data_IF_131945336936
#
_entry.id   IF_131945336936
#
_cell.length_a   1.000
_cell.length_b   1.000
_cell.length_c   1.000
_cell.angle_alpha   90.00
_cell.angle_beta   90.00
_cell.angle_gamma   90.00
#
_symmetry.space_group_name_H-M   'P 1'
#
loop_
_entity.id
_entity.type
_entity.pdbx_description
1 polymer ?
#
# COMPACT_ATOMS: atom_id res chain seq x y z
N UNK A 1 -36.29 -37.29 85.05
CA UNK A 1 -36.77 -36.39 85.26
C UNK A 1 -36.43 -34.70 85.28
N UNK A 2 -36.60 -33.71 84.47
CA UNK A 2 -35.97 -32.43 85.09
C UNK A 2 -34.59 -32.06 84.74
N UNK A 3 -34.65 -31.37 83.43
CA UNK A 3 -33.88 -29.66 83.37
C UNK A 3 -32.72 -29.64 84.55
N UNK A 4 -31.32 -29.16 83.46
CA UNK A 4 -31.17 -27.40 84.10
C UNK A 4 -29.56 -27.84 83.16
N UNK A 5 -29.57 -26.49 82.27
CA UNK A 5 -28.82 -25.14 82.63
C UNK A 5 -27.41 -25.02 82.62
N UNK A 6 -27.01 -23.74 81.45
CA UNK A 6 -26.20 -23.17 81.67
C UNK A 6 -24.64 -23.70 81.48
N UNK A 7 -23.80 -23.14 80.80
CA UNK A 7 -22.88 -22.23 80.64
C UNK A 7 -20.77 -22.95 80.57
N UNK A 8 -20.53 -22.24 79.64
CA UNK A 8 -19.17 -22.07 79.31
C UNK A 8 -17.82 -22.78 79.88
N UNK A 9 -17.40 -23.71 79.42
CA UNK A 9 -15.15 -23.04 79.20
C UNK A 9 -14.72 -23.48 78.13
N UNK A 10 -13.74 -23.07 77.17
CA UNK A 10 -12.97 -23.71 77.04
C UNK A 10 -11.47 -24.20 77.59
N UNK A 11 -10.70 -25.04 77.40
CA UNK A 11 -9.75 -25.15 76.53
C UNK A 11 -9.30 -26.32 76.14
N UNK A 12 -8.69 -26.85 74.64
CA UNK A 12 -7.16 -26.94 74.11
C UNK A 12 -7.69 -29.11 74.07
N UNK A 13 -7.28 -29.19 73.03
CA UNK A 13 -6.26 -29.14 71.64
C UNK A 13 -6.12 -30.54 71.43
N UNK A 14 -5.66 -30.82 70.15
CA UNK A 14 -5.15 -31.91 69.11
C UNK A 14 -5.41 -31.76 67.09
N UNK A 15 -4.46 -31.01 66.89
CA UNK A 15 -3.55 -31.71 65.41
C UNK A 15 -4.47 -32.21 64.59
N UNK A 16 -4.52 -31.43 63.09
CA UNK A 16 -3.65 -32.34 62.05
C UNK A 16 -3.62 -30.75 61.41
N UNK A 17 -2.44 -30.38 61.18
CA UNK A 17 -2.39 -29.25 59.89
C UNK A 17 -1.33 -30.31 58.74
N UNK A 18 -2.21 -30.42 57.88
CA UNK A 18 -1.69 -30.77 56.13
C UNK A 18 -1.33 -29.30 55.50
N UNK A 19 0.20 -29.10 55.63
CA UNK A 19 0.75 -27.99 55.01
C UNK A 19 0.59 -28.76 53.77
N UNK A 20 -0.39 -28.21 52.46
CA UNK A 20 -0.50 -28.58 51.25
C UNK A 20 1.03 -27.22 50.94
N UNK A 21 1.93 -27.85 50.97
CA UNK A 21 3.22 -26.64 49.98
C UNK A 21 2.48 -27.16 48.25
N UNK A 22 2.03 -25.89 48.28
CA UNK A 22 1.88 -26.08 46.12
C UNK A 22 2.89 -25.34 45.56
N UNK A 23 3.71 -26.09 44.79
CA UNK A 23 5.14 -25.85 44.66
C UNK A 23 4.62 -24.95 42.96
N UNK A 24 4.25 -23.79 43.43
CA UNK A 24 3.99 -22.80 42.25
C UNK A 24 5.08 -22.68 41.29
N UNK A 25 5.79 -23.58 40.58
CA UNK A 25 6.35 -23.83 39.46
C UNK A 25 6.14 -22.31 38.52
N UNK A 26 7.21 -21.32 38.70
CA UNK A 26 6.99 -20.32 37.85
C UNK A 26 7.09 -20.59 36.11
N UNK A 27 5.40 -20.39 35.75
CA UNK A 27 5.40 -21.26 34.64
C UNK A 27 6.85 -20.21 33.35
N UNK A 28 7.41 -20.22 32.69
CA UNK A 28 8.12 -19.52 31.94
C UNK A 28 7.39 -19.01 30.54
N UNK A 29 6.57 -17.58 31.31
CA UNK A 29 6.19 -17.13 30.25
C UNK A 29 7.30 -17.49 29.14
N UNK A 30 7.21 -17.93 27.78
CA UNK A 30 7.55 -17.63 26.53
C UNK A 30 7.53 -16.27 26.28
N UNK A 31 8.20 -15.37 26.25
CA UNK A 31 8.43 -13.84 25.63
C UNK A 31 7.91 -14.06 24.04
N UNK A 32 6.91 -14.24 23.99
CA UNK A 32 6.59 -14.26 22.23
C UNK A 32 7.35 -13.06 21.59
N UNK A 33 8.66 -13.72 20.93
CA UNK A 33 9.29 -12.79 19.95
C UNK A 33 8.19 -11.60 19.80
N UNK A 34 7.89 -10.37 19.81
CA UNK A 34 7.58 -9.40 19.48
C UNK A 34 7.97 -9.26 17.82
N UNK A 35 7.44 -9.53 16.77
CA UNK A 35 7.92 -9.22 15.52
C UNK A 35 7.83 -7.79 15.55
N UNK A 36 8.91 -7.72 14.15
CA UNK A 36 9.27 -6.06 14.20
C UNK A 36 8.25 -5.71 13.27
N UNK A 37 7.51 -4.52 13.86
CA UNK A 37 6.02 -4.02 13.31
C UNK A 37 6.87 -2.31 12.83
N UNK A 38 6.83 -2.00 11.91
CA UNK A 38 7.09 -0.41 11.53
C UNK A 38 6.27 -0.24 10.65
N UNK A 39 5.76 1.11 10.81
CA UNK A 39 4.85 2.46 10.27
C UNK A 39 5.95 3.24 9.66
N UNK A 40 5.88 3.85 7.99
CA UNK A 40 6.60 4.73 7.71
C UNK A 40 5.73 5.52 6.98
N UNK A 41 5.70 7.11 7.21
CA UNK A 41 5.50 8.25 5.86
C UNK A 41 6.25 9.12 5.79
N UNK A 42 6.13 9.72 4.87
CA UNK A 42 4.69 9.81 4.11
C UNK A 42 4.88 8.15 2.98
N UNK A 43 3.88 8.02 2.01
CA UNK A 43 4.29 7.20 1.13
C UNK A 43 4.14 8.37 -0.11
N UNK A 44 4.96 7.43 -1.65
CA UNK A 44 6.17 8.26 -2.05
C UNK A 44 6.28 9.59 -2.12
N UNK A 45 7.69 10.47 -1.96
CA UNK A 45 7.70 11.74 -2.14
C UNK A 45 8.54 11.98 -3.66
N UNK A 46 7.79 13.07 -3.95
CA UNK A 46 8.34 13.38 -5.61
C UNK A 46 8.84 14.52 -5.00
N UNK A 47 10.05 15.04 -5.21
CA UNK A 47 11.31 16.43 -5.11
C UNK A 47 11.61 16.80 -6.89
N UNK A 48 11.13 17.89 -6.99
CA UNK A 48 11.69 18.47 -7.90
C UNK A 48 12.43 19.70 -7.73
N UNK A 49 13.54 19.56 -8.78
CA UNK A 49 14.59 20.47 -8.25
C UNK A 49 15.71 20.80 -8.98
N UNK A 50 16.56 21.43 -8.82
CA UNK A 50 17.92 21.88 -9.86
C UNK A 50 18.84 21.93 -9.87
N UNK A 51 19.68 21.19 -10.86
CA UNK A 51 21.56 21.27 -10.59
C UNK A 51 22.09 21.69 -9.83
N UNK A 52 23.08 21.05 -8.52
CA UNK A 52 23.87 22.10 -7.81
C UNK A 52 23.18 22.17 -6.88
N UNK A 53 21.68 21.88 -6.45
CA UNK A 53 21.08 22.34 -5.76
C UNK A 53 20.93 21.67 -4.25
N UNK A 54 20.19 21.95 -3.11
CA UNK A 54 20.38 21.18 -1.96
C UNK A 54 19.12 20.80 -1.39
N UNK A 55 18.65 19.60 -1.03
CA UNK A 55 17.10 19.98 -0.90
C UNK A 55 16.38 18.88 0.35
N UNK A 56 15.65 18.75 1.29
CA UNK A 56 15.75 17.54 1.94
C UNK A 56 14.37 17.22 2.32
N UNK A 57 14.28 15.95 2.49
CA UNK A 57 12.62 15.37 3.30
C UNK A 57 12.73 15.26 4.40
N UNK A 58 11.65 15.11 5.15
CA UNK A 58 11.40 14.48 6.15
C UNK A 58 10.70 13.07 6.22
N UNK A 59 11.65 12.28 6.72
CA UNK A 59 10.99 10.63 6.48
C UNK A 59 10.26 10.16 7.94
N UNK A 60 9.38 9.77 8.32
CA UNK A 60 8.71 9.44 9.86
C UNK A 60 8.93 7.90 10.08
N UNK A 61 9.04 7.39 11.06
CA UNK A 61 8.77 6.08 11.23
C UNK A 61 8.46 5.95 12.43
N UNK A 62 7.16 4.59 12.99
CA UNK A 62 6.57 4.60 14.08
C UNK A 62 7.01 3.16 14.70
N UNK A 63 7.39 2.67 15.59
CA UNK A 63 7.27 1.63 15.99
C UNK A 63 5.89 1.56 16.47
N UNK A 64 5.29 0.23 16.27
CA UNK A 64 4.14 -0.23 16.38
C UNK A 64 4.32 -1.27 17.26
N UNK A 65 5.25 -1.84 17.66
CA UNK A 65 5.40 -2.71 18.64
C UNK A 65 5.36 -2.52 19.96
N UNK A 66 5.55 -3.54 21.12
CA UNK A 66 5.67 -3.10 22.62
C UNK A 66 7.05 -3.05 23.43
N UNK A 67 8.05 -3.25 22.84
CA UNK A 67 9.49 -3.49 23.20
C UNK A 67 10.11 -1.83 22.25
N UNK A 68 11.38 -1.25 22.78
CA UNK A 68 11.76 -0.21 22.18
C UNK A 68 12.61 -1.22 21.44
N UNK A 69 12.87 0.06 20.39
CA UNK A 69 13.61 -0.99 18.87
C UNK A 69 14.54 0.32 18.41
N UNK A 70 15.63 -0.40 18.09
CA UNK A 70 16.72 0.13 17.87
C UNK A 70 17.32 0.23 16.55
N UNK A 71 17.11 1.26 15.34
CA UNK A 71 16.40 1.16 14.07
C UNK A 71 17.81 1.62 13.83
N UNK A 72 17.94 1.13 12.15
CA UNK A 72 18.42 2.27 10.98
C UNK A 72 18.31 2.64 10.04
N UNK A 73 18.58 3.74 9.54
CA UNK A 73 18.18 4.24 7.91
C UNK A 73 18.93 3.72 7.08
N UNK A 74 18.33 2.99 5.87
CA UNK A 74 19.61 2.49 5.03
C UNK A 74 18.93 2.97 3.67
N UNK A 75 19.59 2.68 2.52
CA UNK A 75 18.85 3.39 0.98
C UNK A 75 19.52 1.95 -0.10
N UNK A 76 18.63 1.94 -0.59
CA UNK A 76 18.38 0.84 -1.86
C UNK A 76 17.67 1.51 -2.80
N UNK A 77 18.31 1.02 -4.02
CA UNK A 77 17.61 1.62 -5.07
C UNK A 77 16.45 1.61 -5.48
N UNK A 78 15.42 2.10 -5.99
CA UNK A 78 13.93 1.83 -6.17
C UNK A 78 13.95 1.95 -7.96
N UNK A 79 13.37 0.69 -8.35
CA UNK A 79 12.43 0.41 -9.70
C UNK A 79 11.43 -0.23 -9.55
N UNK A 80 11.02 -0.23 -10.74
CA UNK A 80 9.56 -1.62 -10.22
C UNK A 80 9.95 -2.71 -11.43
N UNK A 81 8.91 -3.56 -10.43
CA UNK A 81 8.98 -5.10 -11.45
C UNK A 81 7.40 -4.95 -12.12
N UNK A 82 7.85 -5.57 -13.14
CA UNK A 82 6.55 -5.57 -14.35
C UNK A 82 5.73 -4.47 -14.54
N UNK A 83 4.55 -4.50 -14.91
CA UNK A 83 3.89 -3.88 -15.82
C UNK A 83 2.79 -2.90 -14.09
N UNK A 84 2.38 -3.57 -13.06
CA UNK A 84 1.60 -3.44 -12.27
C UNK A 84 1.87 -2.18 -11.47
N UNK A 85 3.22 -1.41 -11.67
CA UNK A 85 3.67 -0.59 -10.98
C UNK A 85 4.40 -0.84 -9.50
N UNK A 86 4.74 -2.71 -9.11
CA UNK A 86 5.14 -2.90 -8.02
C UNK A 86 6.15 -2.61 -7.76
N UNK A 87 6.96 -1.89 -6.33
CA UNK A 87 8.41 -1.47 -5.85
C UNK A 87 9.24 -2.69 -6.29
N UNK A 88 10.47 -2.53 -7.09
CA UNK A 88 11.57 -3.20 -7.05
C UNK A 88 12.41 -2.67 -5.91
N UNK A 89 12.97 -2.88 -4.87
CA UNK A 89 14.41 -2.52 -4.48
C UNK A 89 15.33 -3.37 -4.80
N UNK A 90 16.26 -2.48 -4.85
CA UNK A 90 17.81 -3.14 -5.32
C UNK A 90 18.68 -2.56 -4.50
N UNK A 91 19.76 -3.49 -4.47
CA UNK A 91 21.20 -3.42 -3.61
C UNK A 91 21.75 -1.91 -4.88
N UNK A 92 22.45 -0.96 -4.09
CA UNK A 92 23.14 0.05 -4.79
C UNK A 92 24.71 -1.03 -5.83
N UNK A 93 24.20 -0.68 -6.93
CA UNK A 93 25.29 -1.29 -8.36
C UNK A 93 26.51 -0.10 -8.52
N UNK A 94 27.20 -0.67 -9.29
CA UNK A 94 28.22 0.50 -10.03
C UNK A 94 27.72 1.45 -11.19
N UNK A 95 28.13 2.62 -10.33
CA UNK A 95 27.37 3.83 -11.51
C UNK A 95 26.17 4.36 -10.74
N UNK A 96 25.58 4.02 -9.45
CA UNK A 96 24.39 5.06 -8.72
C UNK A 96 25.07 5.21 -7.53
N UNK A 97 26.36 6.67 -8.12
CA UNK A 97 27.00 6.95 -7.54
C UNK A 97 25.94 8.76 -6.82
N UNK A 98 25.15 8.51 -7.42
CA UNK A 98 24.04 9.36 -6.65
C UNK A 98 23.55 9.36 -5.33
N UNK A 99 23.65 7.61 -4.98
CA UNK A 99 23.72 7.63 -3.62
C UNK A 99 24.73 8.00 -2.80
N UNK A 100 25.60 8.54 -2.91
CA UNK A 100 26.32 9.65 -2.13
C UNK A 100 25.82 10.73 -2.18
N UNK A 101 25.01 11.19 -2.50
CA UNK A 101 24.28 12.70 -2.58
C UNK A 101 23.39 12.56 -1.31
N UNK A 102 23.22 11.75 -0.61
CA UNK A 102 22.32 11.68 0.21
C UNK A 102 23.06 11.25 2.01
N UNK A 103 22.43 12.45 2.73
CA UNK A 103 22.31 11.97 4.15
C UNK A 103 21.50 12.03 5.33
N UNK A 104 21.99 11.63 6.18
CA UNK A 104 20.61 11.82 7.24
C UNK A 104 21.41 12.04 8.38
N UNK A 105 20.01 12.70 8.79
CA UNK A 105 19.89 13.42 10.11
C UNK A 105 20.74 12.47 11.24
N UNK A 106 20.25 11.48 11.46
CA UNK A 106 20.67 10.35 12.20
C UNK A 106 20.55 8.74 11.72
N UNK A 107 21.98 8.20 11.47
CA UNK A 107 21.85 6.50 10.73
C UNK A 107 21.31 5.88 11.74
N UNK A 108 21.34 5.86 12.74
CA UNK A 108 20.96 4.38 14.06
C UNK A 108 20.12 5.52 15.15
N UNK A 109 19.27 4.67 15.43
CA UNK A 109 18.25 5.55 16.63
C UNK A 109 17.66 5.10 17.46
N UNK A 110 17.13 5.20 18.35
CA UNK A 110 15.76 4.10 19.09
C UNK A 110 14.79 4.95 19.06
N UNK A 111 13.66 3.97 19.11
CA UNK A 111 12.45 4.39 19.05
C UNK A 111 11.16 3.72 20.09
N UNK A 112 11.06 4.23 20.88
CA UNK A 112 10.16 3.77 22.01
C UNK A 112 8.62 3.19 21.21
N UNK A 113 7.91 2.16 21.83
CA UNK A 113 6.52 1.69 21.55
C UNK A 113 5.41 2.96 21.35
N UNK A 114 5.26 2.88 20.20
CA UNK A 114 4.36 3.68 19.90
C UNK A 114 4.50 5.17 19.64
N UNK A 115 5.95 5.05 19.15
CA UNK A 115 6.67 6.89 19.23
C UNK A 115 7.20 6.48 17.62
N UNK A 116 6.93 7.84 17.56
CA UNK A 116 7.20 8.27 15.82
C UNK A 116 8.70 8.96 16.19
N UNK A 117 9.41 8.67 15.34
CA UNK A 117 10.90 9.29 15.02
C UNK A 117 10.90 10.01 13.70
N UNK A 118 11.21 11.27 13.75
CA UNK A 118 11.67 12.20 12.14
C UNK A 118 12.84 11.74 12.02
N UNK A 119 13.98 11.36 10.50
CA UNK A 119 14.63 11.78 10.08
C UNK A 119 14.42 12.08 8.86
N UNK A 120 15.65 13.50 8.97
CA UNK A 120 15.39 13.97 7.52
C UNK A 120 16.65 13.53 6.73
N UNK A 121 16.27 13.00 5.68
CA UNK A 121 17.16 13.19 4.34
C UNK A 121 17.57 14.08 3.44
N UNK A 122 18.79 14.39 3.45
CA UNK A 122 19.46 15.93 2.68
C UNK A 122 20.00 15.35 1.37
N UNK A 123 19.75 15.75 0.47
CA UNK A 123 20.56 15.61 -1.15
C UNK A 123 20.60 16.52 -1.42
N UNK A 124 22.21 16.66 -1.47
CA UNK A 124 23.31 17.44 -1.98
C UNK A 124 23.39 17.02 -3.62
N UNK A 125 22.35 17.68 -4.47
CA UNK A 125 22.33 17.12 -5.80
C UNK A 125 23.40 18.18 -6.59
N UNK A 126 24.85 17.54 -7.44
CA UNK A 126 25.58 17.83 -8.07
C UNK A 126 25.50 18.09 -9.62
N UNK A 127 25.96 19.58 -9.64
CA UNK A 127 25.87 20.51 -10.99
C UNK A 127 25.78 19.90 -12.26
N UNK A 128 25.94 18.60 -12.47
CA UNK A 128 26.16 17.51 -13.38
C UNK A 128 24.53 16.24 -13.54
N UNK A 129 24.24 16.58 -12.17
CA UNK A 129 23.21 15.60 -12.39
C UNK A 129 21.76 16.21 -13.39
N UNK A 130 21.22 15.61 -14.13
CA UNK A 130 19.63 15.22 -14.85
C UNK A 130 18.96 14.40 -14.66
N UNK A 131 17.54 14.68 -15.22
CA UNK A 131 16.66 13.63 -15.23
C UNK A 131 16.23 13.36 -13.89
N UNK A 132 15.94 11.62 -13.73
CA UNK A 132 15.06 11.03 -12.46
C UNK A 132 16.36 10.55 -11.82
N UNK A 133 16.18 10.37 -10.49
CA UNK A 133 17.15 9.59 -9.18
C UNK A 133 15.91 8.95 -8.24
N UNK A 134 15.75 8.03 -8.13
CA UNK A 134 15.03 6.69 -7.72
C UNK A 134 15.48 6.09 -6.20
N UNK A 135 15.19 6.17 -5.06
CA UNK A 135 15.49 5.90 -3.68
C UNK A 135 14.41 5.07 -2.98
N UNK A 136 14.43 4.43 -2.67
CA UNK A 136 13.92 3.28 -1.40
C UNK A 136 14.96 3.84 -0.31
N UNK A 137 14.18 4.94 1.11
CA UNK A 137 14.78 4.94 2.12
C UNK A 137 14.25 4.00 3.15
N UNK A 138 15.15 2.92 3.33
CA UNK A 138 14.47 2.10 4.58
C UNK A 138 14.48 2.14 5.49
N UNK A 139 13.81 1.24 6.48
CA UNK A 139 14.11 1.57 8.13
C UNK A 139 14.25 0.01 8.31
N UNK A 140 14.82 -0.26 9.28
CA UNK A 140 15.03 -1.87 9.90
C UNK A 140 16.17 -1.76 10.98
N UNK A 141 16.21 -2.96 11.88
CA UNK A 141 16.48 -2.97 13.13
C UNK A 141 18.57 -2.97 12.79
N UNK A 142 19.06 -2.01 13.69
CA UNK A 142 20.23 -1.79 13.48
C UNK A 142 21.32 -2.97 13.86
N UNK A 143 20.97 -3.92 14.60
CA UNK A 143 21.68 -5.52 14.94
C UNK A 143 20.10 -6.56 14.81
N UNK A 144 20.33 -7.10 13.86
CA UNK A 144 19.76 -8.69 13.52
C UNK A 144 19.73 -8.99 15.50
N UNK A 145 19.06 -9.44 15.49
CA UNK A 145 19.17 -10.63 16.90
C UNK A 145 19.31 -11.72 16.60
N UNK A 146 20.77 -12.40 16.69
CA UNK A 146 21.17 -13.13 16.82
C UNK A 146 20.69 -14.39 16.90
N UNK A 147 19.96 -15.43 16.21
CA UNK A 147 18.81 -16.21 16.43
C UNK A 147 19.65 -17.10 17.24
N UNK A 148 19.54 -17.23 18.51
CA UNK A 148 20.07 -18.27 18.75
C UNK A 148 19.72 -19.81 18.51
N UNK A 149 19.38 -20.33 17.48
CA UNK A 149 19.31 -21.41 17.54
C UNK A 149 19.06 -22.31 16.02
N UNK A 150 19.85 -23.01 15.72
CA UNK A 150 20.01 -23.73 14.07
C UNK A 150 18.95 -24.21 12.98
N UNK A 151 17.64 -23.50 13.56
CA UNK A 151 16.16 -23.61 12.78
C UNK A 151 15.28 -22.19 13.07
N UNK A 152 15.75 -20.86 12.91
CA UNK A 152 15.32 -19.85 13.20
C UNK A 152 15.75 -19.00 12.16
N UNK A 153 15.13 -18.74 11.04
CA UNK A 153 15.08 -17.50 10.20
C UNK A 153 14.97 -16.71 10.77
N UNK A 154 15.79 -15.17 11.25
CA UNK A 154 15.36 -13.98 11.01
C UNK A 154 14.51 -13.18 10.37
N UNK A 155 13.51 -12.94 10.84
CA UNK A 155 12.14 -12.42 9.50
C UNK A 155 13.22 -10.70 9.44
N UNK A 156 14.50 -10.88 8.35
CA UNK A 156 14.83 -9.33 8.26
C UNK A 156 13.39 -8.16 8.25
N UNK A 157 12.38 -7.71 8.60
CA UNK A 157 11.55 -6.69 8.66
C UNK A 157 12.11 -5.57 8.26
N UNK A 158 11.65 -4.95 7.34
CA UNK A 158 12.01 -3.58 6.71
C UNK A 158 10.43 -2.84 6.04
N UNK A 159 10.87 -1.36 6.73
CA UNK A 159 9.41 -0.88 5.94
C UNK A 159 10.34 0.12 4.72
N UNK A 160 9.91 0.84 4.04
CA UNK A 160 10.54 1.76 3.04
C UNK A 160 9.71 2.82 2.59
N UNK A 161 10.05 3.79 2.20
CA UNK A 161 9.50 5.27 1.95
C UNK A 161 10.54 5.60 0.49
N UNK A 162 9.52 5.41 -0.41
CA UNK A 162 9.74 5.67 -1.66
C UNK A 162 10.59 7.04 -2.27
N UNK A 163 11.41 7.45 -2.46
CA UNK A 163 11.58 9.34 -3.24
C UNK A 163 12.10 9.49 -4.40
N UNK A 164 11.31 9.94 -5.18
CA UNK A 164 11.82 10.26 -6.34
C UNK A 164 12.22 11.55 -6.63
N UNK A 165 13.39 11.92 -7.46
CA UNK A 165 14.31 12.99 -7.22
C UNK A 165 14.15 13.11 -8.70
N UNK A 166 13.35 14.26 -9.24
CA UNK A 166 13.81 14.74 -10.87
C UNK A 166 14.50 16.09 -10.61
N UNK A 167 15.39 16.47 -11.37
CA UNK A 167 16.52 17.22 -11.79
C UNK A 167 16.50 17.57 -12.80
N UNK A 168 15.85 18.78 -13.05
CA UNK A 168 15.12 19.63 -14.30
C UNK A 168 16.27 20.15 -14.92
N UNK A 169 16.18 19.88 -16.14
CA UNK A 169 17.35 20.51 -16.84
C UNK A 169 16.41 20.74 -18.54
N UNK A 170 16.91 21.57 -19.59
CA UNK A 170 16.40 21.81 -20.68
C UNK A 170 15.84 20.29 -21.46
N UNK A 171 16.16 19.43 -21.25
CA UNK A 171 16.53 18.41 -22.11
C UNK A 171 15.51 17.08 -21.43
N UNK A 172 14.81 17.65 -20.60
CA UNK A 172 13.99 16.70 -20.00
C UNK A 172 12.90 16.59 -20.66
N UNK A 173 12.55 15.24 -21.47
CA UNK A 173 11.51 14.86 -21.79
C UNK A 173 10.24 14.30 -21.29
N UNK A 174 9.24 14.69 -21.08
CA UNK A 174 8.08 13.63 -20.98
C UNK A 174 6.96 13.47 -21.70
N UNK A 175 6.80 12.46 -22.11
CA UNK A 175 6.01 11.62 -23.04
C UNK A 175 5.31 10.74 -22.63
N UNK A 176 4.25 10.40 -22.81
CA UNK A 176 3.33 9.36 -22.25
C UNK A 176 2.62 8.25 -23.42
N UNK A 177 2.60 7.53 -24.57
CA UNK A 177 2.09 6.71 -24.98
C UNK A 177 0.84 6.16 -24.16
N UNK A 178 -0.36 5.54 -25.33
CA UNK A 178 -1.20 4.70 -24.43
C UNK A 178 -1.21 3.67 -25.36
N UNK A 179 -0.62 2.56 -24.31
CA UNK A 179 -0.09 1.19 -24.97
C UNK A 179 -2.00 0.38 -25.37
N UNK A 180 -3.02 0.74 -24.50
CA UNK A 180 -4.10 -0.28 -24.00
C UNK A 180 -4.93 0.51 -23.20
N UNK A 181 -6.17 1.36 -24.32
CA UNK A 181 -7.21 0.87 -23.21
C UNK A 181 -8.35 -0.02 -23.32
N UNK A 182 -8.84 -0.86 -22.88
CA UNK A 182 -9.92 -1.79 -22.69
C UNK A 182 -10.78 -1.60 -21.43
N UNK A 183 -11.92 -2.44 -22.13
CA UNK A 183 -12.72 -3.24 -21.06
C UNK A 183 -12.83 -4.49 -20.99
N UNK A 184 -12.85 -4.89 -19.87
CA UNK A 184 -12.17 -6.40 -19.19
C UNK A 184 -12.92 -7.37 -20.78
N UNK A 185 -14.43 -7.21 -20.99
CA UNK A 185 -15.52 -7.50 -21.72
C UNK A 185 -16.06 -6.76 -22.45
N UNK A 186 -16.76 -7.04 -23.43
CA UNK A 186 -17.39 -6.62 -24.51
C UNK A 186 -18.91 -6.31 -23.82
N UNK A 187 -19.54 -7.73 -23.11
CA UNK A 187 -20.46 -7.80 -22.88
C UNK A 187 -21.24 -8.14 -21.22
N UNK A 188 -21.51 -8.01 -20.64
CA UNK A 188 -22.08 -7.71 -19.00
C UNK A 188 -23.21 -8.25 -19.00
N UNK A 189 -23.38 -8.99 -17.98
CA UNK A 189 -24.83 -9.18 -17.64
C UNK A 189 -25.08 -7.92 -16.19
N UNK A 190 -24.46 -7.78 -15.58
CA UNK A 190 -24.39 -6.55 -14.47
C UNK A 190 -22.93 -5.89 -14.39
N UNK A 191 -22.90 -5.35 -13.84
CA UNK A 191 -21.45 -4.61 -12.96
C UNK A 191 -21.01 -5.41 -12.10
N UNK A 192 -19.43 -5.47 -11.75
CA UNK A 192 -18.57 -4.38 -12.67
C UNK A 192 -18.39 -4.43 -14.01
N UNK A 193 -18.29 -3.34 -14.96
CA UNK A 193 -17.28 -3.66 -15.80
C UNK A 193 -15.83 -3.07 -15.13
N UNK A 194 -14.53 -3.73 -15.52
CA UNK A 194 -13.12 -3.60 -15.42
C UNK A 194 -12.37 -2.64 -16.70
N UNK A 195 -11.93 -1.38 -16.76
CA UNK A 195 -11.01 -0.84 -17.03
C UNK A 195 -9.84 -1.32 -17.44
N UNK A 196 -8.86 -1.61 -18.03
CA UNK A 196 -7.13 -1.19 -18.25
C UNK A 196 -6.93 -0.58 -19.03
N UNK A 197 -6.29 0.09 -18.39
CA UNK A 197 -5.54 1.22 -18.86
C UNK A 197 -3.74 1.13 -19.34
N UNK A 198 -3.15 0.90 -19.97
CA UNK A 198 -1.96 0.77 -20.04
C UNK A 198 -0.84 1.97 -20.28
N UNK A 199 0.05 2.57 -20.07
CA UNK A 199 0.77 3.24 -20.08
C UNK A 199 1.85 3.48 -20.50
N UNK A 200 3.18 3.69 -21.58
CA UNK A 200 4.49 3.37 -21.66
C UNK A 200 4.95 5.13 -21.73
N UNK A 201 5.62 5.06 -20.76
CA UNK A 201 6.57 6.59 -20.79
C UNK A 201 7.93 6.22 -21.50
N UNK A 202 7.84 6.85 -22.83
CA UNK A 202 9.06 7.52 -23.65
C UNK A 202 9.71 8.26 -23.38
N UNK A 203 9.44 9.40 -22.51
CA UNK A 203 10.11 10.67 -21.50
C UNK A 203 11.56 9.50 -20.79
N UNK A 204 12.84 10.48 -20.18
CA UNK A 204 13.75 10.21 -19.98
C UNK A 204 13.04 10.74 -18.16
N UNK A 205 12.51 10.99 -17.61
CA UNK A 205 11.74 11.56 -16.47
C UNK A 205 10.32 10.85 -16.04
N UNK A 206 10.32 10.46 -14.65
CA UNK A 206 8.82 9.99 -14.51
C UNK A 206 7.83 10.81 -14.45
N UNK A 207 6.66 10.09 -14.70
CA UNK A 207 5.23 11.23 -14.99
C UNK A 207 4.08 10.48 -14.03
N UNK A 208 3.30 11.27 -13.54
CA UNK A 208 2.37 10.43 -12.39
C UNK A 208 0.96 10.81 -13.36
N UNK A 209 0.56 10.38 -14.69
CA UNK A 209 -0.93 10.57 -15.36
C UNK A 209 -1.58 10.23 -14.67
N UNK A 210 -2.73 11.36 -14.11
CA UNK A 210 -4.00 10.88 -13.45
C UNK A 210 -5.52 11.78 -13.77
N UNK A 211 -6.61 10.82 -14.14
CA UNK A 211 -7.51 11.43 -14.34
C UNK A 211 -8.74 10.30 -14.54
N UNK A 212 -9.93 10.60 -15.20
CA UNK A 212 -11.11 9.92 -14.97
C UNK A 212 -11.41 8.96 -16.58
N UNK A 213 -11.74 7.94 -16.21
CA UNK A 213 -13.05 7.50 -17.65
C UNK A 213 -14.81 7.70 -17.26
N UNK A 214 -14.91 8.51 -17.71
CA UNK A 214 -16.81 9.04 -18.31
C UNK A 214 -17.01 8.07 -18.95
N UNK A 215 -18.32 7.75 -18.23
CA UNK A 215 -19.13 6.31 -18.38
C UNK A 215 -20.41 7.16 -19.48
N UNK A 216 -20.56 6.75 -20.72
CA UNK A 216 -21.61 7.69 -21.61
C UNK A 216 -22.72 6.77 -21.52
N UNK A 217 -24.12 7.24 -21.87
CA UNK A 217 -24.99 6.14 -22.59
C UNK A 217 -25.73 7.06 -23.32
N UNK A 218 -25.10 6.81 -24.56
CA UNK A 218 -25.86 7.79 -25.70
C UNK A 218 -25.99 8.76 -25.59
N UNK A 219 -26.78 9.68 -25.95
CA UNK A 219 -27.00 11.26 -25.69
C UNK A 219 -27.23 11.97 -24.09
N UNK A 220 -27.10 10.70 -23.57
CA UNK A 220 -27.64 11.56 -21.88
C UNK A 220 -26.37 11.72 -21.19
N UNK A 221 -25.08 11.54 -21.69
CA UNK A 221 -24.25 12.45 -20.93
C UNK A 221 -23.42 11.05 -19.78
N UNK A 222 -22.80 11.80 -19.62
CA UNK A 222 -21.92 11.09 -18.35
C UNK A 222 -22.77 10.47 -17.09
N UNK A 223 -23.15 9.29 -17.33
CA UNK A 223 -23.80 9.08 -16.49
C UNK A 223 -23.03 8.27 -15.15
N UNK A 224 -21.54 7.91 -15.30
CA UNK A 224 -20.82 7.73 -14.03
C UNK A 224 -18.69 8.62 -14.28
N UNK A 225 -18.56 8.76 -12.98
CA UNK A 225 -17.33 9.16 -13.51
C UNK A 225 -16.16 8.03 -12.51
N UNK A 226 -15.16 7.43 -13.41
CA UNK A 226 -14.39 6.32 -13.18
C UNK A 226 -13.00 7.28 -12.56
N UNK A 227 -12.40 7.26 -11.24
CA UNK A 227 -10.94 7.76 -11.15
C UNK A 227 -9.76 6.59 -11.76
N UNK A 228 -8.88 7.35 -12.44
CA UNK A 228 -7.54 6.11 -12.70
C UNK A 228 -6.30 6.67 -11.77
N UNK A 229 -5.96 6.17 -11.42
CA UNK A 229 -4.51 6.55 -10.63
C UNK A 229 -4.65 7.73 -9.68
N UNK A 230 -5.86 7.31 -8.97
CA UNK A 230 -6.05 8.35 -8.00
C UNK A 230 -4.43 8.81 -7.21
N UNK A 231 -3.91 7.73 -6.76
CA UNK A 231 -2.83 7.81 -5.79
C UNK A 231 -1.71 8.65 -6.23
N UNK A 232 -1.56 8.63 -7.54
CA UNK A 232 -0.72 9.15 -8.47
C UNK A 232 0.57 8.25 -8.34
N UNK A 233 0.00 7.32 -9.06
CA UNK A 233 1.51 6.72 -8.94
C UNK A 233 2.24 6.70 -10.13
N UNK A 234 3.51 6.94 -10.12
CA UNK A 234 4.93 7.05 -10.82
C UNK A 234 5.01 6.06 -11.67
N UNK A 235 5.27 6.71 -13.02
CA UNK A 235 5.60 5.88 -14.64
C UNK A 235 6.76 5.97 -14.58
N UNK A 236 7.72 5.23 -14.33
CA UNK A 236 8.82 5.32 -14.24
C UNK A 236 9.75 5.23 -15.87
N UNK A 237 10.66 6.41 -16.58
CA UNK A 237 11.25 6.67 -17.67
C UNK A 237 11.75 4.77 -18.46
N UNK A 238 11.40 4.79 -19.78
CA UNK A 238 11.53 3.89 -20.25
C UNK A 238 10.04 2.52 -20.01
N UNK A 239 9.92 2.50 -19.09
CA UNK A 239 8.95 1.60 -18.59
C UNK A 239 7.28 1.49 -18.89
N UNK A 240 6.65 0.45 -19.03
CA UNK A 240 4.68 0.43 -18.93
C UNK A 240 4.35 -0.03 -17.54
N UNK A 241 3.36 1.03 -17.13
CA UNK A 241 2.35 0.81 -16.24
C UNK A 241 0.62 0.74 -16.50
N UNK A 242 0.14 -0.58 -16.01
CA UNK A 242 -1.44 -1.13 -15.97
C UNK A 242 -1.75 -0.21 -15.02
N UNK A 243 -2.52 0.52 -14.72
CA UNK A 243 -3.78 0.95 -14.18
C UNK A 243 -5.08 0.40 -14.22
N UNK A 244 -6.03 -0.31 -13.02
CA UNK A 244 -7.31 -0.63 -13.19
C UNK A 244 -8.09 -0.11 -12.45
N UNK A 245 -9.04 0.16 -13.59
CA UNK A 245 -10.33 1.10 -12.89
C UNK A 245 -11.73 0.57 -12.72
N UNK A 246 -12.52 0.09 -11.56
CA UNK A 246 -13.83 -0.35 -12.11
C UNK A 246 -14.95 -0.04 -12.24
N UNK A 247 -16.12 0.21 -13.14
CA UNK A 247 -17.24 0.72 -12.82
C UNK A 247 -18.27 0.07 -12.08
N UNK A 248 -18.83 -0.02 -10.57
CA UNK A 248 -19.57 -1.05 -9.78
C UNK A 248 -21.06 0.08 -9.66
N UNK A 249 -21.05 0.97 -10.06
CA UNK A 249 -22.30 1.78 -10.14
C UNK A 249 -23.53 1.08 -10.62
N UNK A 250 -24.06 0.17 -10.48
CA UNK A 250 -25.20 -0.22 -10.82
C UNK A 250 -26.01 -1.57 -10.16
N UNK A 251 -27.24 -1.84 -10.65
CA UNK A 251 -28.27 -2.80 -9.87
C UNK A 251 -28.76 -3.71 -10.79
N UNK A 252 -28.65 -4.85 -10.57
CA UNK A 252 -28.20 -5.59 -9.80
C UNK A 252 -26.56 -5.61 -9.81
N UNK A 253 -25.66 -5.62 -9.14
CA UNK A 253 -24.51 -5.74 -9.31
C UNK A 253 -23.33 -6.92 -8.51
N UNK A 254 -22.62 -7.38 -9.14
CA UNK A 254 -21.70 -8.44 -8.29
C UNK A 254 -20.48 -7.77 -7.71
N UNK A 255 -20.84 -7.70 -6.11
CA UNK A 255 -19.84 -7.95 -4.92
C UNK A 255 -18.91 -8.66 -4.44
N UNK A 256 -17.94 -8.26 -4.05
CA UNK A 256 -16.47 -9.12 -3.99
C UNK A 256 -17.40 -10.06 -2.48
N UNK A 257 -17.42 -11.52 -2.74
CA UNK A 257 -17.87 -12.27 -1.37
C UNK A 257 -17.19 -12.16 -0.20
N UNK A 258 -17.57 -11.97 1.15
CA UNK A 258 -16.37 -11.37 2.22
C UNK A 258 -17.48 -12.52 3.42
N UNK A 259 -16.23 -13.48 4.08
CA UNK A 259 -16.73 -14.57 5.03
C UNK A 259 -15.49 -14.09 5.61
N UNK A 260 -16.50 -14.09 7.20
CA UNK A 260 -15.29 -14.10 8.61
C UNK A 260 -14.41 -12.46 8.49
N UNK A 261 -15.13 -11.39 7.38
CA UNK A 261 -14.12 -10.48 7.14
C UNK A 261 -12.94 -10.17 6.59
N UNK A 262 -12.96 -11.42 5.36
CA UNK A 262 -12.36 -11.60 4.63
C UNK A 262 -12.50 -11.89 3.00
N UNK A 263 -12.22 -11.42 2.18
CA UNK A 263 -12.09 -11.97 0.63
C UNK A 263 -12.41 -13.00 0.52
N UNK A 264 -13.42 -13.95 0.21
CA UNK A 264 -13.20 -15.29 -0.79
C UNK A 264 -12.43 -15.25 -2.03
N UNK A 265 -11.77 -16.01 -2.24
CA UNK A 265 -10.62 -16.71 -3.13
C UNK A 265 -10.76 -18.07 -3.43
N UNK A 266 -10.63 -18.15 -4.79
CA UNK A 266 -11.42 -19.45 -5.84
C UNK A 266 -9.80 -20.36 -5.37
N UNK A 267 -10.42 -21.53 -5.93
CA UNK A 267 -8.47 -22.66 -5.63
C UNK A 267 -7.94 -21.76 -6.52
N UNK A 268 -7.82 -20.94 -7.34
CA UNK A 268 -6.73 -20.57 -8.52
C UNK A 268 -6.31 -19.04 -8.41
N UNK A 269 -7.05 -18.83 -6.89
CA UNK A 269 -7.08 -17.09 -6.13
C UNK A 269 -6.95 -16.08 -6.89
N UNK A 270 -8.65 -16.41 -7.41
CA UNK A 270 -9.06 -15.47 -8.23
C UNK A 270 -10.80 -14.81 -7.20
N UNK A 271 -10.90 -13.28 -6.94
CA UNK A 271 -11.79 -13.09 -6.32
C UNK A 271 -13.17 -14.08 -6.94
N UNK A 272 -13.98 -14.25 -5.37
CA UNK A 272 -15.61 -14.59 -5.71
C UNK A 272 -16.49 -13.53 -5.22
N UNK A 273 -17.52 -13.97 -6.59
CA UNK A 273 -18.68 -12.59 -6.67
C UNK A 273 -20.19 -13.56 -6.51
N UNK A 274 -20.60 -12.69 -5.69
CA UNK A 274 -22.31 -12.48 -5.52
C UNK A 274 -22.62 -11.22 -5.94
N UNK A 275 -24.09 -12.00 -6.40
CA UNK A 275 -24.98 -10.69 -7.23
C UNK A 275 -25.30 -10.25 -5.93
N UNK A 276 -25.62 -9.07 -5.57
CA UNK A 276 -26.27 -8.19 -4.64
C UNK A 276 -27.83 -7.42 -5.62
N UNK A 277 -28.49 -7.68 -4.41
CA UNK A 277 -29.97 -7.40 -5.21
C UNK A 277 -30.12 -6.06 -4.01
N UNK A 278 -29.97 -5.04 -4.31
CA UNK A 278 -30.73 -3.58 -3.41
C UNK A 278 -31.71 -3.42 -4.00
N UNK A 279 -32.98 -3.42 -3.97
CA UNK A 279 -34.22 -2.82 -4.62
C UNK A 279 -34.18 -1.29 -4.38
N UNK A 280 -33.44 -0.97 -3.43
CA UNK A 280 -33.53 0.83 -3.00
C UNK A 280 -32.84 1.42 -4.03
N UNK A 281 -31.86 0.58 -5.00
CA UNK A 281 -30.46 0.93 -5.77
C UNK A 281 -31.60 0.82 -7.07
N UNK A 282 -32.77 0.15 -7.46
CA UNK A 282 -33.47 -0.15 -8.36
C UNK A 282 -33.44 0.64 -9.72
N UNK A 283 -33.17 1.89 -9.65
CA UNK A 283 -33.01 4.00 -10.07
C UNK A 283 -31.74 3.26 -11.10
N UNK A 284 -30.68 2.21 -10.89
CA UNK A 284 -29.38 2.31 -11.05
C UNK A 284 -29.68 0.74 -12.01
N UNK A 285 -30.42 0.72 -12.70
CA UNK A 285 -30.66 -0.54 -13.86
C UNK A 285 -29.79 -0.17 -14.78
N UNK A 286 -28.55 -0.84 -15.27
CA UNK A 286 -27.85 -0.22 -16.25
C UNK A 286 -28.16 -1.37 -17.35
N UNK A 287 -28.45 -1.36 -18.75
CA UNK A 287 -28.60 -1.38 -19.51
C UNK A 287 -28.23 -0.93 -21.46
N UNK A 288 -28.28 -1.43 -22.24
CA UNK A 288 -27.66 -1.42 -22.95
C UNK A 288 -26.33 -1.18 -23.74
N UNK A 289 -26.09 0.28 -24.51
CA UNK A 289 -24.79 0.10 -24.83
C UNK A 289 -24.19 1.70 -24.48
N UNK A 290 -22.86 1.50 -23.43
CA UNK A 290 -22.17 1.95 -23.03
C UNK A 290 -20.63 2.77 -23.73
N UNK A 291 -20.70 4.00 -23.65
CA UNK A 291 -19.22 4.16 -24.03
C UNK A 291 -18.04 4.84 -22.97
N UNK A 292 -16.71 4.42 -22.79
CA UNK A 292 -16.12 5.00 -21.80
C UNK A 292 -14.94 5.57 -22.16
N UNK A 293 -15.47 6.96 -22.14
CA UNK A 293 -14.00 8.20 -22.64
C UNK A 293 -13.08 7.90 -21.53
N UNK A 294 -11.81 7.93 -21.62
CA UNK A 294 -10.49 8.16 -20.58
C UNK A 294 -10.24 9.42 -21.25
N UNK A 295 -10.09 9.94 -20.13
CA UNK A 295 -9.57 11.51 -20.00
C UNK A 295 -7.70 11.23 -18.85
N UNK A 296 -6.95 11.09 -19.31
CA UNK A 296 -5.89 11.29 -18.04
C UNK A 296 -5.12 12.86 -18.39
N UNK A 297 -4.32 12.99 -17.11
CA UNK A 297 -3.43 14.30 -17.88
C UNK A 297 -1.99 14.21 -17.15
N UNK A 298 -0.95 14.75 -17.93
CA UNK A 298 0.10 14.74 -16.81
C UNK A 298 0.77 15.76 -17.61
N UNK A 299 1.82 16.79 -16.75
CA UNK A 299 2.56 17.46 -16.40
C UNK A 299 3.50 17.64 -17.41
N UNK A 300 3.71 17.88 -18.74
CA UNK A 300 4.95 17.41 -19.19
C UNK A 300 6.29 18.78 -19.51
N UNK A 301 5.97 19.55 -18.62
CA UNK A 301 7.03 20.89 -17.77
C UNK A 301 6.90 21.89 -18.37
N UNK A 302 6.28 22.19 -19.30
CA UNK A 302 5.56 23.76 -19.53
C UNK A 302 4.11 23.78 -19.55
N UNK A 303 3.21 22.47 -19.82
CA UNK A 303 1.67 22.53 -19.96
C UNK A 303 1.54 21.06 -19.62
N UNK A 304 0.06 20.83 -19.11
CA UNK A 304 -0.71 19.43 -19.36
C UNK A 304 -0.78 19.00 -20.31
N UNK A 305 -0.64 17.63 -20.54
CA UNK A 305 -0.96 16.75 -22.28
C UNK A 305 -2.49 16.20 -21.45
N UNK A 306 -3.19 16.17 -22.38
CA UNK A 306 -4.53 15.15 -22.35
C UNK A 306 -3.79 13.76 -22.66
N UNK A 307 -4.08 12.54 -22.03
CA UNK A 307 -4.16 11.32 -22.83
C UNK A 307 -5.62 11.05 -22.70
N UNK A 308 -6.13 10.48 -23.93
CA UNK A 308 -7.68 10.04 -24.70
C UNK A 308 -7.75 8.58 -24.75
N UNK A 309 -8.00 8.44 -24.95
CA UNK A 309 -8.98 6.61 -25.52
C UNK A 309 -10.53 6.66 -25.34
N UNK A 310 -10.51 5.76 -25.85
CA UNK A 310 -12.56 5.58 -25.95
C UNK A 310 -12.87 3.95 -26.05
N UNK A 311 -13.42 3.17 -25.53
CA UNK A 311 -13.79 2.16 -25.29
C UNK A 311 -15.40 1.74 -25.36
N UNK A 312 -16.09 0.84 -26.04
CA UNK A 312 -17.11 0.48 -25.88
C UNK A 312 -17.95 -0.77 -25.28
N UNK A 313 -18.86 -1.05 -24.79
CA UNK A 313 -19.53 -1.88 -24.26
C UNK A 313 -20.54 -2.05 -24.13
N UNK A 314 -21.58 -2.94 -23.62
CA UNK A 314 -22.63 -3.50 -23.43
C UNK A 314 -22.96 -4.07 -22.47
N UNK A 315 -24.44 -3.31 -21.68
CA UNK A 315 -24.76 -4.37 -20.36
C UNK A 315 -25.93 -4.70 -20.52
N UNK A 316 -26.34 -5.92 -21.00
CA UNK A 316 -27.45 -6.57 -21.26
C UNK A 316 -28.20 -7.81 -19.96
N UNK A 317 -29.08 -6.86 -18.99
CA UNK A 317 -29.52 -8.00 -17.91
C UNK A 317 -30.49 -9.10 -18.46
N UNK A 318 -29.79 -10.00 -19.14
CA UNK A 318 -30.46 -11.25 -19.65
C UNK A 318 -31.61 -12.12 -18.84
N UNK A 319 -31.38 -12.08 -17.65
CA UNK A 319 -31.86 -13.13 -16.47
C UNK A 319 -33.27 -12.26 -15.98
N UNK A 320 -33.50 -11.26 -16.70
CA UNK A 320 -33.94 -9.98 -16.37
C UNK A 320 -35.20 -10.14 -16.96
N UNK A 321 -35.48 -10.67 -18.51
CA UNK A 321 -35.97 -10.71 -20.07
C UNK A 321 -36.82 -12.11 -19.82
N UNK A 322 -36.19 -13.27 -19.03
CA UNK A 322 -36.74 -14.57 -19.12
C UNK A 322 -37.35 -14.59 -18.13
#
# INVERSE_FOLDING_TARGET
MSKLKTQISKPFVISFIFLAFSIFLPARVQAQEAGLNLISSPIPISIITQPGSTVSADLKVKNGGTGIETLQVGLMKFGVYGEEGKPKLMEREKGDDFFDWVSFSEKTFDVAPNQWKTITAKFNIPKSASFGYYYAVTFSRAQNEKTSGPRQTAIVGATATLVLIEVRVPSAKREVEVVEFSADKKFYEFLPAAFTVKLKNKGNVHVAPRGNIFIDKGSKGDVAIVEVNPEKGSLLPDSNRIFTSRWTDGFPVYIPKVENKKEVHDNKGNMVYNLKWDFSQAHKLRWGRYTANMLLVYDDGKRDQAIEGRVTFWVVPWRLLL
#
